data_IF_807234648788
#
_entry.id   IF_807234648788
#
_cell.length_a   1.000
_cell.length_b   1.000
_cell.length_c   1.000
_cell.angle_alpha   90.00
_cell.angle_beta   90.00
_cell.angle_gamma   90.00
#
_symmetry.space_group_name_H-M   'P 1'
#
loop_
_entity.id
_entity.type
_entity.pdbx_description
1 polymer ?
#
# COMPACT_ATOMS: atom_id res chain seq x y z
N UNK A 1 4.47 -13.77 52.35
CA UNK A 1 4.44 -15.41 50.79
C UNK A 1 3.40 -14.55 49.61
N UNK A 2 4.26 -13.71 49.16
CA UNK A 2 5.55 -13.05 48.51
C UNK A 2 6.27 -14.02 47.47
N UNK A 3 5.69 -14.01 45.94
CA UNK A 3 6.42 -14.26 45.38
C UNK A 3 5.72 -13.44 43.42
N UNK A 4 5.23 -12.17 43.05
CA UNK A 4 6.49 -11.94 42.09
C UNK A 4 6.71 -13.06 41.05
N UNK A 5 6.75 -12.36 39.55
CA UNK A 5 7.27 -12.53 39.08
C UNK A 5 7.00 -12.06 37.41
N UNK A 6 7.47 -10.70 37.79
CA UNK A 6 7.51 -10.10 36.76
C UNK A 6 8.33 -10.19 35.48
N UNK A 7 8.31 -9.70 34.30
CA UNK A 7 9.05 -8.94 33.22
C UNK A 7 9.68 -9.62 32.33
N UNK A 8 9.14 -9.80 30.84
CA UNK A 8 9.91 -9.45 29.98
C UNK A 8 9.43 -8.71 28.84
N UNK A 9 10.18 -7.86 28.60
CA UNK A 9 10.13 -6.40 27.27
C UNK A 9 9.40 -7.05 26.74
N UNK A 10 8.49 -5.94 26.27
CA UNK A 10 7.46 -5.98 25.14
C UNK A 10 8.10 -5.26 24.22
N UNK A 11 8.78 -5.81 23.65
CA UNK A 11 9.62 -5.34 22.38
C UNK A 11 8.51 -4.64 21.43
N UNK A 12 8.69 -3.71 20.31
CA UNK A 12 7.45 -3.36 19.71
C UNK A 12 6.97 -3.96 19.11
N UNK A 13 5.42 -3.93 19.46
CA UNK A 13 4.56 -5.20 19.67
C UNK A 13 3.88 -5.29 17.90
N UNK A 14 4.28 -4.35 17.17
CA UNK A 14 3.86 -4.54 15.72
C UNK A 14 3.85 -5.76 15.08
N UNK A 15 2.89 -6.34 14.32
CA UNK A 15 2.91 -7.84 13.67
C UNK A 15 4.03 -7.74 12.69
N UNK A 16 4.59 -8.59 12.43
CA UNK A 16 5.67 -9.04 11.69
C UNK A 16 5.82 -8.62 9.87
N UNK A 17 4.08 -8.81 10.09
CA UNK A 17 3.47 -8.09 8.58
C UNK A 17 3.88 -6.57 8.60
N UNK A 18 3.08 -6.05 9.90
CA UNK A 18 3.31 -4.35 9.85
C UNK A 18 5.20 -3.92 9.57
N UNK A 19 5.94 -4.69 10.38
CA UNK A 19 7.38 -4.90 10.26
C UNK A 19 8.25 -5.11 9.22
N UNK A 20 7.07 -6.05 8.26
CA UNK A 20 7.86 -6.24 6.56
C UNK A 20 7.52 -4.78 5.98
N UNK A 21 6.29 -4.64 5.91
CA UNK A 21 4.95 -3.49 5.04
C UNK A 21 5.93 -2.50 5.36
N UNK A 22 6.72 -2.27 6.49
CA UNK A 22 6.74 -0.44 6.51
C UNK A 22 8.38 0.01 5.95
N UNK A 23 9.12 -1.31 5.48
CA UNK A 23 10.36 -1.68 4.67
C UNK A 23 10.04 -1.81 3.11
N UNK A 24 8.86 -2.31 2.85
CA UNK A 24 8.71 -3.01 1.60
C UNK A 24 9.58 -1.41 0.60
N UNK A 25 8.90 -0.45 0.68
CA UNK A 25 9.02 0.62 -0.29
C UNK A 25 10.97 1.14 -1.05
N UNK A 26 11.61 0.14 0.05
CA UNK A 26 13.04 0.38 0.82
C UNK A 26 13.70 -0.71 -0.21
N UNK A 27 12.78 -1.84 -0.57
CA UNK A 27 13.89 -2.87 -0.96
C UNK A 27 14.24 -2.94 -2.30
N UNK A 28 14.82 -3.13 -3.10
CA UNK A 28 14.90 -3.81 -4.65
C UNK A 28 14.27 -4.69 -5.08
N UNK A 29 13.42 -4.90 -6.42
CA UNK A 29 13.11 -5.72 -6.79
C UNK A 29 12.84 -7.27 -6.25
N UNK A 30 13.92 -8.15 -6.66
CA UNK A 30 14.50 -9.28 -5.68
C UNK A 30 14.07 -9.02 -4.50
N UNK A 31 14.15 -8.42 -3.60
CA UNK A 31 14.13 -8.48 -2.27
C UNK A 31 12.75 -8.05 -1.55
N UNK A 32 11.87 -7.34 -2.44
CA UNK A 32 10.55 -7.32 -2.57
C UNK A 32 9.57 -8.65 -2.65
N UNK A 33 10.43 -9.40 -4.10
CA UNK A 33 9.72 -10.48 -4.04
C UNK A 33 9.62 -11.68 -2.61
N UNK A 34 11.03 -11.69 -1.93
CA UNK A 34 11.12 -12.47 -1.03
C UNK A 34 10.29 -12.28 0.17
N UNK A 35 10.64 -10.60 0.14
CA UNK A 35 9.34 -9.98 1.78
C UNK A 35 7.80 -10.40 1.34
N UNK A 36 7.19 -10.52 0.14
CA UNK A 36 6.25 -11.02 -0.47
C UNK A 36 5.64 -12.57 -0.16
N UNK A 37 6.73 -12.99 -0.67
CA UNK A 37 6.47 -14.55 -0.31
C UNK A 37 6.53 -14.55 1.23
N UNK A 38 6.94 -14.30 1.93
CA UNK A 38 7.15 -14.33 3.67
C UNK A 38 5.83 -13.63 3.83
N UNK A 39 5.18 -12.48 3.16
CA UNK A 39 3.90 -11.73 3.66
C UNK A 39 2.84 -13.14 3.75
N UNK A 40 3.07 -13.67 2.38
CA UNK A 40 2.39 -14.90 1.80
C UNK A 40 2.20 -15.73 2.56
N UNK A 41 3.14 -16.20 3.45
CA UNK A 41 3.35 -17.52 3.87
C UNK A 41 2.93 -17.50 5.29
N UNK A 42 3.44 -16.10 6.01
CA UNK A 42 3.13 -15.56 7.51
C UNK A 42 3.54 -16.72 8.25
N UNK A 43 2.55 -17.67 8.86
CA UNK A 43 3.03 -18.70 10.07
C UNK A 43 3.45 -20.26 9.18
N UNK A 44 3.01 -20.07 8.05
CA UNK A 44 3.49 -21.03 7.31
C UNK A 44 5.24 -20.71 7.00
N UNK A 45 5.75 -20.14 7.57
CA UNK A 45 7.02 -19.98 7.25
C UNK A 45 7.86 -20.91 7.93
N UNK A 46 7.45 -21.04 9.12
CA UNK A 46 7.92 -22.35 10.08
C UNK A 46 8.37 -23.79 9.60
N UNK A 47 7.51 -24.19 8.36
CA UNK A 47 7.74 -25.33 8.23
C UNK A 47 9.06 -25.28 6.60
N UNK A 48 9.16 -24.12 6.15
CA UNK A 48 9.94 -23.61 4.60
C UNK A 48 11.22 -24.06 5.06
N UNK A 49 12.00 -24.20 4.07
CA UNK A 49 13.91 -23.77 4.17
C UNK A 49 13.83 -22.62 3.34
N UNK A 50 14.73 -22.30 3.75
CA UNK A 50 15.97 -20.82 2.70
C UNK A 50 15.42 -21.11 1.58
N UNK A 51 15.71 -22.34 1.47
CA UNK A 51 16.00 -23.18 -0.36
C UNK A 51 14.69 -22.49 -0.73
N UNK A 52 13.90 -23.15 -0.63
CA UNK A 52 11.87 -22.95 -0.38
C UNK A 52 11.51 -21.97 -0.74
N UNK A 53 11.68 -20.74 -0.05
CA UNK A 53 11.50 -19.31 -0.27
C UNK A 53 12.39 -18.65 -1.37
N UNK A 54 13.72 -19.79 -1.15
CA UNK A 54 14.22 -18.61 -2.78
C UNK A 54 13.79 -19.19 -4.13
N UNK A 55 13.15 -20.47 -3.86
CA UNK A 55 12.50 -21.02 -5.36
C UNK A 55 11.10 -20.21 -5.02
N UNK A 56 10.16 -19.92 -4.25
CA UNK A 56 8.88 -19.83 -4.42
C UNK A 56 9.15 -17.42 -4.50
N UNK A 57 10.49 -17.26 -4.47
CA UNK A 57 11.08 -15.71 -4.82
C UNK A 57 11.01 -15.72 -6.37
N UNK A 58 11.76 -16.89 -6.66
CA UNK A 58 12.29 -16.86 -7.82
C UNK A 58 14.03 -16.29 -7.79
N UNK A 59 14.72 -16.51 -6.43
CA UNK A 59 15.66 -15.47 -6.24
C UNK A 59 17.08 -16.38 -5.66
N UNK A 60 18.33 -16.25 -5.72
CA UNK A 60 19.14 -17.10 -5.25
C UNK A 60 18.77 -17.17 -3.27
N UNK A 61 19.11 -18.82 -2.53
CA UNK A 61 19.33 -18.63 -1.14
C UNK A 61 19.92 -17.25 -0.41
N UNK A 62 20.94 -17.01 -1.01
CA UNK A 62 22.13 -15.94 -0.06
C UNK A 62 20.98 -14.52 -0.14
N UNK A 63 20.05 -14.30 -1.41
CA UNK A 63 19.00 -13.26 -1.43
C UNK A 63 18.59 -13.26 -0.63
N UNK A 64 18.30 -14.40 -0.03
CA UNK A 64 16.66 -14.55 1.32
C UNK A 64 17.28 -13.97 2.15
N UNK A 65 18.73 -14.74 2.74
CA UNK A 65 19.28 -14.09 4.13
C UNK A 65 19.59 -12.85 4.11
N UNK A 66 20.21 -12.03 2.87
CA UNK A 66 20.58 -10.79 2.55
C UNK A 66 19.39 -9.85 2.90
N UNK A 67 18.31 -10.23 2.59
CA UNK A 67 16.93 -9.64 2.22
C UNK A 67 16.40 -9.35 4.41
N UNK A 68 16.06 -10.49 4.65
CA UNK A 68 16.10 -10.90 6.10
C UNK A 68 17.07 -9.79 7.02
N UNK A 69 18.36 -9.53 6.42
CA UNK A 69 19.44 -8.92 7.20
C UNK A 69 18.51 -7.51 6.66
N UNK A 70 18.33 -7.04 5.50
CA UNK A 70 17.69 -5.44 5.49
C UNK A 70 16.69 -5.47 5.96
N UNK A 71 15.55 -6.08 6.38
CA UNK A 71 14.48 -6.31 6.86
C UNK A 71 14.57 -6.25 8.67
N UNK A 72 15.86 -6.15 8.99
CA UNK A 72 16.43 -5.86 10.22
C UNK A 72 16.24 -7.32 11.29
N UNK A 73 16.11 -8.73 10.91
CA UNK A 73 16.65 -9.63 11.43
C UNK A 73 17.96 -10.23 11.36
N UNK A 74 18.84 -11.19 12.33
CA UNK A 74 20.23 -11.12 11.99
C UNK A 74 20.26 -12.12 11.01
N UNK A 75 18.98 -12.97 10.15
CA UNK A 75 18.52 -14.00 9.54
C UNK A 75 17.67 -14.76 9.30
N UNK A 76 17.33 -15.56 8.83
CA UNK A 76 16.42 -16.12 8.05
C UNK A 76 15.51 -17.29 9.47
N UNK A 77 16.33 -17.98 10.47
CA UNK A 77 16.22 -18.15 11.42
C UNK A 77 15.35 -17.51 12.27
N UNK A 78 15.90 -16.26 12.83
CA UNK A 78 15.33 -15.16 13.39
C UNK A 78 14.02 -14.84 12.85
N UNK A 79 13.61 -14.59 11.75
CA UNK A 79 12.48 -13.97 11.02
C UNK A 79 11.41 -15.23 10.68
N UNK A 80 12.06 -16.66 11.28
CA UNK A 80 11.30 -18.11 11.29
C UNK A 80 10.73 -17.81 12.93
N UNK A 81 11.57 -17.46 13.54
CA UNK A 81 11.10 -17.38 15.17
C UNK A 81 9.92 -16.55 15.07
N UNK A 82 10.11 -15.20 14.51
CA UNK A 82 8.94 -13.68 14.78
C UNK A 82 8.13 -14.49 13.98
N UNK A 83 7.96 -15.44 13.29
CA UNK A 83 6.53 -15.49 12.34
C UNK A 83 6.15 -16.78 12.70
N UNK A 84 6.94 -17.72 13.94
CA UNK A 84 6.35 -18.66 14.84
C UNK A 84 5.37 -18.09 15.79
N UNK A 85 5.95 -16.84 16.65
CA UNK A 85 5.34 -15.72 17.47
C UNK A 85 4.28 -15.54 17.17
N UNK A 86 4.27 -15.33 16.54
CA UNK A 86 2.77 -14.77 15.48
C UNK A 86 2.07 -15.58 14.55
N UNK A 87 2.15 -17.21 15.06
CA UNK A 87 1.40 -18.11 14.42
C UNK A 87 0.08 -18.13 15.00
N UNK A 88 -1.06 -18.49 14.79
CA UNK A 88 -2.03 -18.47 15.53
C UNK A 88 -1.56 -19.82 16.20
N UNK A 89 -2.50 -19.56 17.34
CA UNK A 89 -2.19 -20.73 18.68
C UNK A 89 -2.97 -22.21 17.84
N UNK A 90 -2.69 -23.16 18.18
CA UNK A 90 -3.37 -24.29 17.03
C UNK A 90 -5.10 -24.74 17.29
N UNK A 91 -5.80 -24.32 16.17
CA UNK A 91 -7.00 -24.45 16.32
C UNK A 91 -7.49 -25.21 17.30
N UNK A 92 -8.28 -24.53 18.51
CA UNK A 92 -8.89 -25.48 19.39
C UNK A 92 -9.62 -26.43 18.33
N UNK A 93 -9.42 -27.81 19.48
CA UNK A 93 -10.08 -28.77 18.91
C UNK A 93 -12.02 -28.57 17.67
N UNK A 94 -12.60 -29.28 17.60
CA UNK A 94 -13.59 -28.28 17.00
C UNK A 94 -14.48 -28.29 17.95
N UNK A 95 -15.58 -26.55 18.17
CA UNK A 95 -15.79 -25.94 18.89
C UNK A 95 -17.45 -26.23 19.02
N UNK A 96 -17.96 -26.64 20.12
CA UNK A 96 -19.55 -27.02 20.31
C UNK A 96 -20.18 -25.64 19.40
N UNK A 97 -19.59 -24.75 19.59
CA UNK A 97 -19.78 -22.83 18.69
C UNK A 97 -18.92 -22.86 17.88
N UNK A 98 -19.35 -22.86 16.61
CA UNK A 98 -18.29 -22.29 15.15
C UNK A 98 -18.72 -20.81 15.12
N UNK A 99 -19.97 -20.46 15.56
CA UNK A 99 -20.11 -18.76 15.75
C UNK A 99 -19.36 -17.92 16.69
N UNK A 100 -19.16 -18.44 17.83
CA UNK A 100 -18.10 -17.99 18.76
C UNK A 100 -16.52 -17.73 18.29
N UNK A 101 -16.42 -19.00 17.45
CA UNK A 101 -14.77 -19.01 17.07
C UNK A 101 -14.81 -18.18 15.91
N UNK A 102 -15.95 -17.78 15.06
CA UNK A 102 -15.20 -16.82 13.95
C UNK A 102 -15.47 -15.66 14.47
N UNK A 103 -16.88 -15.08 15.58
CA UNK A 103 -16.52 -14.13 15.98
C UNK A 103 -15.16 -13.69 16.76
N UNK A 104 -14.48 -14.52 17.55
CA UNK A 104 -13.20 -14.33 18.17
C UNK A 104 -11.93 -13.95 16.95
N UNK A 105 -12.10 -14.97 15.77
CA UNK A 105 -10.91 -14.65 14.74
C UNK A 105 -11.34 -13.50 14.38
N UNK A 106 -12.65 -12.97 14.01
CA UNK A 106 -12.91 -11.71 13.44
C UNK A 106 -12.38 -10.76 13.92
N UNK A 107 -12.75 -10.55 15.37
CA UNK A 107 -12.01 -9.52 15.74
C UNK A 107 -10.73 -9.47 16.24
N UNK A 108 -10.21 -10.75 16.41
CA UNK A 108 -8.36 -11.28 16.38
C UNK A 108 -7.67 -9.76 14.97
N UNK A 109 -8.37 -10.67 13.91
CA UNK A 109 -8.08 -10.13 12.60
C UNK A 109 -8.52 -8.46 12.48
N UNK A 110 -9.28 -7.98 13.07
CA UNK A 110 -9.98 -6.94 13.36
C UNK A 110 -8.01 -6.21 14.05
N UNK A 111 -8.10 -6.26 15.00
CA UNK A 111 -7.18 -5.59 16.39
C UNK A 111 -5.44 -5.85 15.05
N UNK A 112 -5.52 -7.05 14.64
CA UNK A 112 -4.16 -7.08 14.05
C UNK A 112 -4.05 -6.59 13.16
N UNK A 113 -4.97 -5.95 12.04
CA UNK A 113 -4.67 -4.91 11.05
C UNK A 113 -4.81 -3.67 11.53
N UNK A 114 -5.72 -3.25 12.64
CA UNK A 114 -5.50 -1.63 13.84
C UNK A 114 -4.14 -1.10 14.17
N UNK A 115 -3.16 -2.32 14.61
CA UNK A 115 -2.07 -2.21 15.10
C UNK A 115 -0.90 -2.02 13.95
N UNK A 116 -1.44 -3.06 12.81
CA UNK A 116 -0.92 -2.69 11.82
C UNK A 116 -0.91 -1.55 10.48
N UNK A 117 -2.37 -0.87 10.65
CA UNK A 117 -2.07 0.61 10.33
C UNK A 117 -1.36 1.69 11.14
N UNK A 118 -0.92 1.60 12.76
CA UNK A 118 -0.83 2.15 13.55
C UNK A 118 0.73 2.30 13.77
N UNK A 119 1.22 0.73 13.22
CA UNK A 119 2.89 1.01 13.12
C UNK A 119 3.57 1.54 12.01
N UNK A 120 2.49 1.58 10.90
CA UNK A 120 2.73 2.08 9.28
C UNK A 120 2.24 3.68 8.86
N UNK A 121 1.27 3.58 9.94
CA UNK A 121 0.69 5.15 9.48
C UNK A 121 2.39 6.48 9.34
N UNK A 122 2.38 7.00 8.63
CA UNK A 122 3.14 8.13 8.79
C UNK A 122 2.03 9.42 8.86
N UNK A 123 2.24 10.39 9.71
CA UNK A 123 1.58 11.43 10.30
C UNK A 123 1.65 12.37 9.47
N UNK A 124 3.08 12.32 8.47
CA UNK A 124 3.36 13.96 7.76
C UNK A 124 2.62 12.90 6.34
N UNK A 125 2.56 12.19 5.65
CA UNK A 125 1.47 11.71 4.85
C UNK A 125 0.32 11.89 5.18
N UNK A 126 -0.43 11.12 5.94
CA UNK A 126 -1.68 11.28 6.67
C UNK A 126 -2.09 13.34 6.24
N UNK A 127 -1.14 14.38 7.17
CA UNK A 127 -1.51 15.70 6.87
C UNK A 127 -1.39 16.09 5.88
N UNK A 128 -0.54 15.73 4.69
CA UNK A 128 -0.26 16.32 3.36
C UNK A 128 -1.55 15.63 2.68
N UNK A 129 -2.59 14.29 2.87
CA UNK A 129 -3.16 13.69 2.27
C UNK A 129 -4.56 14.52 2.85
N UNK A 130 -4.85 15.30 4.10
CA UNK A 130 -5.86 16.28 4.37
C UNK A 130 -6.17 17.39 3.88
N UNK A 131 -5.24 17.60 3.84
CA UNK A 131 -4.80 19.00 3.30
C UNK A 131 -5.31 19.20 1.79
N UNK A 132 -4.27 18.24 0.89
CA UNK A 132 -4.60 17.88 -0.47
C UNK A 132 -6.23 17.57 -0.57
N UNK A 133 -7.23 16.70 0.22
CA UNK A 133 -9.08 16.89 -0.03
C UNK A 133 -9.39 18.23 0.46
N UNK A 134 -8.94 18.65 1.49
CA UNK A 134 -9.28 20.02 1.81
C UNK A 134 -9.45 21.45 0.92
N UNK A 135 -8.31 21.10 -0.56
CA UNK A 135 -7.81 22.23 -1.14
C UNK A 135 -8.35 21.82 -2.39
N UNK A 136 -9.09 20.47 -2.40
CA UNK A 136 -9.67 20.51 -3.97
C UNK A 136 -10.87 20.97 -3.76
N UNK A 137 -11.07 21.55 -5.23
CA UNK A 137 -12.22 21.86 -6.11
C UNK A 137 -13.05 20.70 -6.00
N UNK A 138 -13.09 19.55 -6.33
CA UNK A 138 -13.69 18.41 -6.32
C UNK A 138 -12.94 16.87 -5.56
N UNK A 139 -13.75 15.97 -5.24
CA UNK A 139 -12.82 15.05 -5.09
C UNK A 139 -13.72 13.78 -5.41
N UNK A 140 -13.04 12.85 -6.25
CA UNK A 140 -13.87 11.36 -6.90
C UNK A 140 -12.79 10.15 -5.96
N UNK A 141 -13.86 9.57 -5.26
CA UNK A 141 -13.96 8.33 -4.52
C UNK A 141 -14.43 6.87 -5.61
N UNK A 142 -13.03 6.07 -5.62
CA UNK A 142 -13.79 4.99 -6.12
C UNK A 142 -13.13 3.94 -5.70
N UNK A 143 -14.12 2.65 -5.66
CA UNK A 143 -13.24 1.21 -4.85
C UNK A 143 -14.08 0.55 -5.50
N UNK A 144 -13.46 -0.75 -5.86
CA UNK A 144 -13.49 -2.32 -6.44
C UNK A 144 -14.24 -2.94 -5.69
N UNK A 145 -15.22 -3.97 -5.58
CA UNK A 145 -16.36 -5.03 -5.25
C UNK A 145 -16.17 -4.63 -3.70
N UNK A 146 -15.87 -4.92 -2.81
CA UNK A 146 -16.44 -4.89 -1.38
C UNK A 146 -15.37 -3.55 -0.83
N UNK A 147 -14.36 -3.42 -1.51
CA UNK A 147 -14.25 -1.81 -1.45
C UNK A 147 -15.21 -0.67 -1.43
N UNK A 148 -16.07 -1.51 -2.58
CA UNK A 148 -17.17 -0.02 -2.96
C UNK A 148 -17.75 0.60 -1.79
N UNK A 149 -18.13 -0.07 -0.91
CA UNK A 149 -18.67 -0.13 0.79
C UNK A 149 -18.25 1.22 1.55
N UNK A 150 -16.36 0.95 1.73
CA UNK A 150 -15.18 1.52 2.15
C UNK A 150 -15.51 3.40 1.26
N UNK A 151 -15.43 3.03 0.23
CA UNK A 151 -16.12 4.11 -0.49
C UNK A 151 -16.83 5.22 -0.47
N UNK A 152 -17.84 4.51 -0.77
CA UNK A 152 -19.13 5.58 0.08
C UNK A 152 -19.04 6.03 1.05
N UNK A 153 -18.37 5.22 2.15
CA UNK A 153 -18.36 5.71 3.27
C UNK A 153 -17.57 7.13 3.40
N UNK A 154 -16.53 6.72 2.43
CA UNK A 154 -15.71 8.02 2.60
C UNK A 154 -16.03 8.59 1.98
N UNK A 155 -16.88 9.17 0.75
CA UNK A 155 -17.40 9.87 0.15
C UNK A 155 -18.95 10.80 1.39
N UNK A 156 -19.71 9.99 1.50
CA UNK A 156 -20.34 9.90 2.73
C UNK A 156 -19.53 11.13 3.96
N UNK A 157 -18.55 10.96 4.57
CA UNK A 157 -17.82 12.00 5.59
C UNK A 157 -17.46 13.29 5.18
N UNK A 158 -16.73 13.09 3.90
CA UNK A 158 -16.03 13.54 2.77
C UNK A 158 -17.33 14.93 2.51
N UNK A 159 -18.57 14.51 2.46
CA UNK A 159 -19.53 15.17 1.87
C UNK A 159 -20.15 16.41 3.16
N UNK A 160 -20.01 14.74 4.38
CA UNK A 160 -21.01 16.02 5.27
C UNK A 160 -19.51 17.36 6.04
N UNK A 161 -18.41 16.69 5.45
CA UNK A 161 -17.54 18.36 6.34
C UNK A 161 -17.77 19.72 4.94
N UNK A 162 -18.11 19.68 3.84
CA UNK A 162 -18.27 20.40 2.96
C UNK A 162 -17.69 20.00 1.95
N UNK A 163 -17.13 18.96 1.38
CA UNK A 163 -16.21 18.85 -0.18
C UNK A 163 -17.09 18.55 -0.73
N UNK A 164 -17.15 19.16 -2.08
CA UNK A 164 -17.38 18.72 -3.04
C UNK A 164 -17.00 17.12 -3.52
N UNK A 165 -17.74 15.85 -3.34
CA UNK A 165 -17.39 14.16 -3.79
C UNK A 165 -18.45 13.83 -5.03
N UNK A 166 -17.72 13.00 -5.72
CA UNK A 166 -18.34 12.35 -6.66
C UNK A 166 -18.34 10.60 -6.13
N UNK A 167 -19.28 9.78 -5.88
CA UNK A 167 -18.85 8.42 -5.78
C UNK A 167 -19.75 7.45 -6.88
N UNK A 168 -18.94 7.86 -7.87
CA UNK A 168 -19.27 6.51 -8.83
C UNK A 168 -19.34 5.34 -8.46
N UNK A 169 -20.53 4.62 -8.99
CA UNK A 169 -20.13 3.07 -8.86
C UNK A 169 -19.85 2.50 -9.90
N UNK A 170 -18.73 1.56 -9.21
CA UNK A 170 -17.53 0.99 -10.35
C UNK A 170 -17.91 0.92 -11.38
N UNK A 171 -17.68 1.38 -12.67
CA UNK A 171 -17.80 0.99 -13.86
C UNK A 171 -17.29 -0.05 -14.28
N UNK A 172 -18.61 -1.18 -15.31
CA UNK A 172 -17.70 -2.31 -16.10
C UNK A 172 -17.01 -1.82 -16.81
N UNK A 173 -16.33 -2.72 -16.88
CA UNK A 173 -14.93 -1.98 -17.88
C UNK A 173 -14.83 -1.59 -18.85
N UNK A 174 -16.09 -1.25 -19.74
CA UNK A 174 -16.29 -0.57 -20.77
C UNK A 174 -16.91 0.55 -20.74
N UNK A 175 -16.45 1.68 -19.67
CA UNK A 175 -16.94 2.80 -19.32
C UNK A 175 -15.95 3.50 -18.43
N UNK A 176 -15.05 4.66 -18.65
CA UNK A 176 -15.07 5.53 -19.44
C UNK A 176 -13.48 6.67 -18.84
N UNK A 177 -13.07 7.34 -20.17
CA UNK A 177 -12.02 8.14 -20.13
C UNK A 177 -12.48 9.24 -19.22
N UNK A 178 -12.06 9.60 -18.11
CA UNK A 178 -12.29 10.74 -17.31
C UNK A 178 -11.57 12.13 -17.80
N UNK A 179 -12.87 12.97 -18.05
CA UNK A 179 -12.44 14.55 -17.82
C UNK A 179 -11.31 15.36 -17.23
N UNK A 180 -10.13 15.99 -18.22
CA UNK A 180 -8.88 16.60 -17.64
C UNK A 180 -9.74 17.59 -16.77
N UNK A 181 -8.70 17.66 -15.36
CA UNK A 181 -8.64 18.35 -14.07
C UNK A 181 -8.81 17.30 -13.24
N UNK A 182 -9.19 16.02 -13.17
CA UNK A 182 -9.51 15.73 -11.56
C UNK A 182 -8.65 15.02 -10.84
N UNK A 183 -8.30 15.15 -9.41
CA UNK A 183 -7.78 14.14 -8.78
C UNK A 183 -8.93 13.12 -8.09
N UNK A 184 -7.95 12.02 -8.32
CA UNK A 184 -8.57 10.54 -7.92
C UNK A 184 -8.22 10.07 -7.01
N UNK A 185 -9.00 9.72 -5.83
CA UNK A 185 -8.41 9.05 -4.67
C UNK A 185 -9.51 7.76 -5.09
N UNK A 186 -8.33 6.33 -5.14
CA UNK A 186 -8.51 4.93 -5.54
C UNK A 186 -8.15 4.23 -4.14
N UNK A 187 -9.18 3.38 -3.33
CA UNK A 187 -9.22 2.44 -2.71
C UNK A 187 -8.76 1.16 -3.12
N UNK A 188 -8.01 0.33 -3.49
CA UNK A 188 -7.32 -0.58 -3.89
C UNK A 188 -6.76 -1.45 -2.78
N UNK A 189 -7.08 -2.76 -2.34
CA UNK A 189 -6.32 -3.77 -2.01
C UNK A 189 -4.93 -3.93 -1.86
N UNK A 190 -4.30 -3.51 -3.04
CA UNK A 190 -2.99 -3.39 -3.30
C UNK A 190 -2.77 -1.79 -3.32
N UNK A 191 -1.74 -1.33 -1.89
CA UNK A 191 -1.32 -0.19 -1.69
C UNK A 191 -0.68 0.31 -3.03
N UNK A 192 -1.08 0.42 -4.42
CA UNK A 192 -0.69 1.09 -5.40
C UNK A 192 -0.93 2.51 -5.41
N UNK A 193 0.71 3.49 -4.84
CA UNK A 193 0.08 4.96 -5.23
C UNK A 193 -0.94 5.43 -6.37
N UNK A 194 -2.16 6.04 -6.83
CA UNK A 194 -1.85 6.85 -7.94
C UNK A 194 -1.03 7.99 -8.10
N UNK A 195 -0.21 7.85 -9.52
CA UNK A 195 0.68 9.00 -9.51
C UNK A 195 -0.17 10.66 -9.92
N UNK A 196 0.57 11.14 -9.44
CA UNK A 196 0.03 12.83 -10.08
C UNK A 196 -0.26 12.74 -11.25
N UNK A 197 -1.56 13.44 -11.46
CA UNK A 197 -2.06 13.52 -12.78
C UNK A 197 -1.06 14.40 -13.54
N UNK A 198 -0.56 14.88 -14.73
CA UNK A 198 -0.04 15.51 -15.03
C UNK A 198 -0.62 16.62 -15.14
N UNK A 199 0.30 18.04 -15.21
CA UNK A 199 -0.44 19.64 -15.29
C UNK A 199 -0.22 19.36 -16.98
N UNK A 200 -1.76 19.84 -16.96
CA UNK A 200 -2.09 20.17 -18.68
C UNK A 200 -2.08 21.67 -18.72
N UNK A 201 -1.14 21.60 -19.71
CA UNK A 201 -1.34 23.26 -20.75
C UNK A 201 -2.39 23.79 -20.89
N UNK A 202 -3.22 24.62 -20.66
CA UNK A 202 -4.43 25.12 -21.51
C UNK A 202 -4.35 25.19 -22.90
N UNK A 203 -5.50 24.75 -24.22
CA UNK A 203 -5.60 24.91 -25.17
C UNK A 203 -5.90 26.52 -25.62
N UNK A 204 -5.25 26.75 -26.85
CA UNK A 204 -5.60 27.82 -27.81
C UNK A 204 -5.53 29.66 -27.30
N UNK A 205 -4.74 30.17 -27.41
CA UNK A 205 -4.87 31.59 -27.54
C UNK A 205 -5.05 31.47 -29.87
N UNK A 206 -5.75 32.37 -29.89
CA UNK A 206 -6.30 32.55 -31.94
C UNK A 206 -4.81 33.00 -32.03
N UNK A 207 -4.86 32.40 -33.61
CA UNK A 207 -3.77 32.37 -34.49
C UNK A 207 -3.56 34.10 -34.74
N UNK A 208 -2.23 34.09 -34.61
CA UNK A 208 -2.15 35.86 -35.12
C UNK A 208 -1.58 35.43 -36.45
N UNK A 209 -1.92 36.18 -38.05
CA UNK A 209 -1.26 35.84 -38.89
C UNK A 209 0.02 36.15 -38.78
N UNK A 210 1.52 35.62 -39.18
CA UNK A 210 2.75 35.81 -39.19
C UNK A 210 2.99 37.28 -40.38
N UNK A 211 4.01 37.82 -39.71
CA UNK A 211 4.31 38.81 -40.64
C UNK A 211 4.92 38.40 -41.64
N UNK A 212 5.22 38.54 -43.30
CA UNK A 212 5.41 38.68 -44.09
C UNK A 212 7.16 38.73 -44.22
N UNK A 213 7.15 37.27 -44.80
CA UNK A 213 9.23 37.57 -45.48
C UNK A 213 9.85 37.97 -45.63
N UNK A 214 11.08 38.83 -44.86
CA UNK A 214 11.83 39.45 -45.45
C UNK A 214 12.99 38.46 -46.07
N UNK A 215 13.44 38.56 -47.47
CA UNK A 215 14.37 37.56 -48.18
C UNK A 215 15.46 38.65 -47.23
N UNK A 216 16.40 38.29 -47.08
CA UNK A 216 18.16 38.28 -46.88
C UNK A 216 18.77 37.81 -47.98
N UNK A 217 19.79 38.43 -48.63
CA UNK A 217 20.50 37.95 -50.26
C UNK A 217 21.32 36.76 -49.77
N UNK A 218 21.47 36.36 -50.82
CA UNK A 218 22.93 35.52 -50.97
C UNK A 218 23.72 36.26 -50.77
N UNK A 219 25.28 35.60 -50.19
CA UNK A 219 26.07 36.31 -50.33
C UNK A 219 27.35 35.17 -51.18
N UNK A 220 28.05 35.37 -52.14
CA UNK A 220 28.49 34.45 -53.11
C UNK A 220 29.92 33.83 -52.40
N UNK A 221 29.92 32.38 -52.26
CA UNK A 221 31.46 32.11 -51.59
C UNK A 221 32.42 32.02 -53.53
N UNK A 222 33.13 32.16 -54.24
CA UNK A 222 34.23 32.11 -55.09
C UNK A 222 35.46 32.20 -54.71
N UNK A 223 36.14 30.89 -54.41
CA UNK A 223 37.92 30.73 -54.82
C UNK A 223 38.33 30.47 -53.35
#
# INVERSE_FOLDING_TARGET
>A
MEQNSASGPSGPSGSLSARIRARLSELRETEARVAQVVLDQGAALVHLSVSDVAALAGTASSTVVRTCQRLGFRGFQELKLEAARQAPEPPPPPVDEPAAHALAATLHASRDALDGVAATLDTGALTAAAEALHTASRVVVVGAGLSGAVALDVAYRLRALGCQVDAPPTPSPRSSRPPNSRRTASVSRSATPVPPAPRSTPPGAPDRPGPPSSRSPVTPVHR
#
